data_IF_567330478434
#
_entry.id   IF_567330478434
#
_cell.length_a   1.000
_cell.length_b   1.000
_cell.length_c   1.000
_cell.angle_alpha   90.00
_cell.angle_beta   90.00
_cell.angle_gamma   90.00
#
_symmetry.space_group_name_H-M   'P 1'
#
loop_
_entity.id
_entity.type
_entity.pdbx_description
1 polymer ?
#
# COMPACT_ATOMS: atom_id res chain seq x y z
N UNK A 1 -46.27 65.55 35.07
CA UNK A 1 -46.89 64.62 34.86
C UNK A 1 -46.06 63.67 35.18
N UNK A 2 -46.79 62.65 36.18
CA UNK A 2 -46.47 61.27 37.54
C UNK A 2 -45.94 60.25 35.68
N UNK A 3 -45.54 59.20 36.54
CA UNK A 3 -45.42 58.67 37.73
C UNK A 3 -44.53 57.46 38.18
N UNK A 4 -43.81 56.94 39.64
CA UNK A 4 -43.78 56.21 39.95
C UNK A 4 -42.13 55.31 39.51
N UNK A 5 -41.05 55.14 40.47
CA UNK A 5 -40.52 53.84 40.70
C UNK A 5 -40.51 52.57 41.41
N UNK A 6 -40.24 51.92 41.96
CA UNK A 6 -39.28 50.57 41.39
C UNK A 6 -40.28 49.27 42.52
N UNK A 7 -39.38 48.69 42.24
CA UNK A 7 -39.87 46.57 42.98
C UNK A 7 -39.03 46.08 43.24
N UNK A 8 -37.98 45.58 44.51
CA UNK A 8 -37.15 44.81 44.93
C UNK A 8 -37.82 43.88 45.93
N UNK A 9 -37.72 42.70 45.72
CA UNK A 9 -37.18 41.76 46.72
C UNK A 9 -37.53 40.01 46.86
N UNK A 10 -36.46 39.34 46.88
CA UNK A 10 -36.64 37.88 47.96
C UNK A 10 -38.10 36.80 47.66
N UNK A 11 -37.53 35.41 47.07
CA UNK A 11 -35.90 35.07 48.68
C UNK A 11 -36.43 33.30 48.33
N UNK A 12 -35.35 32.77 48.59
CA UNK A 12 -35.55 31.25 49.39
C UNK A 12 -35.99 29.98 48.63
N UNK A 13 -35.19 28.70 48.74
CA UNK A 13 -35.60 27.42 47.98
C UNK A 13 -34.29 26.67 48.01
N UNK A 14 -33.43 26.60 49.35
CA UNK A 14 -32.73 24.93 49.39
C UNK A 14 -33.70 24.40 50.38
N UNK A 15 -33.54 22.88 50.03
CA UNK A 15 -32.24 22.15 50.91
C UNK A 15 -32.37 20.72 50.37
N UNK A 16 -31.21 20.21 51.02
CA UNK A 16 -30.89 18.45 50.99
C UNK A 16 -30.26 17.84 50.28
N UNK A 17 -29.09 17.30 50.67
CA UNK A 17 -28.75 15.99 51.24
C UNK A 17 -28.92 15.01 50.22
N UNK A 18 -28.04 14.00 50.13
CA UNK A 18 -26.90 13.07 51.18
C UNK A 18 -26.48 12.26 49.81
N UNK A 19 -25.00 12.15 50.77
CA UNK A 19 -24.27 10.83 50.22
C UNK A 19 -24.69 9.44 49.41
N UNK A 20 -23.54 8.75 48.81
CA UNK A 20 -23.22 7.39 49.22
C UNK A 20 -21.73 7.18 48.14
N UNK A 21 -21.20 6.82 49.03
CA UNK A 21 -19.71 6.17 48.76
C UNK A 21 -19.66 4.76 48.54
N UNK A 22 -18.65 4.36 47.74
CA UNK A 22 -17.66 3.52 47.82
C UNK A 22 -18.46 1.86 47.81
N UNK A 23 -18.26 0.80 46.90
CA UNK A 23 -17.55 -0.59 46.65
C UNK A 23 -17.02 -0.67 45.23
N UNK A 24 -15.68 -1.22 45.00
CA UNK A 24 -15.39 -2.13 45.84
C UNK A 24 -15.54 -3.53 45.53
N UNK A 25 -15.77 -4.21 44.47
CA UNK A 25 -15.63 -5.71 44.00
C UNK A 25 -14.01 -5.97 43.74
N UNK A 26 -13.15 -6.10 44.81
CA UNK A 26 -12.19 -7.01 44.41
C UNK A 26 -12.64 -8.71 44.37
N UNK A 27 -12.62 -9.26 43.07
CA UNK A 27 -12.50 -10.58 42.90
C UNK A 27 -11.11 -11.43 43.02
N UNK A 28 -10.92 -11.92 44.44
CA UNK A 28 -9.71 -12.63 44.14
C UNK A 28 -9.98 -14.33 43.52
N UNK A 29 -8.81 -14.40 42.24
CA UNK A 29 -8.80 -15.91 41.91
C UNK A 29 -8.24 -16.43 42.98
N UNK A 30 -8.95 -17.60 43.31
CA UNK A 30 -8.23 -19.00 44.01
C UNK A 30 -7.79 -19.86 42.79
N UNK A 31 -6.15 -20.33 43.30
CA UNK A 31 -5.77 -21.34 42.13
C UNK A 31 -6.27 -22.48 42.59
N UNK A 32 -6.47 -23.84 41.63
CA UNK A 32 -6.41 -24.90 42.30
C UNK A 32 -5.60 -25.50 40.66
N UNK A 33 -4.62 -25.58 40.60
CA UNK A 33 -4.01 -27.28 40.00
C UNK A 33 -4.64 -28.32 39.54
N UNK A 34 -4.90 -28.78 38.31
CA UNK A 34 -4.63 -30.46 38.64
C UNK A 34 -3.74 -31.06 37.14
N UNK A 35 -2.86 -31.22 37.27
CA UNK A 35 -1.69 -32.20 37.08
C UNK A 35 -2.49 -33.78 36.86
N UNK A 36 -2.75 -34.23 35.59
CA UNK A 36 -2.49 -35.46 35.32
C UNK A 36 -2.26 -35.70 33.77
N UNK A 37 -0.93 -36.56 33.45
CA UNK A 37 -0.55 -37.73 33.80
C UNK A 37 -0.20 -37.60 31.88
N UNK A 38 0.64 -37.76 31.53
CA UNK A 38 1.79 -39.07 30.80
C UNK A 38 0.45 -40.54 30.20
N UNK A 39 0.25 -40.79 28.98
CA UNK A 39 -0.06 -42.34 28.72
C UNK A 39 0.18 -42.40 27.54
N UNK A 40 0.77 -43.24 26.73
CA UNK A 40 1.25 -43.19 25.15
C UNK A 40 0.65 -43.66 24.54
N UNK A 41 1.35 -43.68 23.03
CA UNK A 41 1.29 -44.11 21.74
C UNK A 41 1.21 -45.39 21.65
N UNK A 42 0.12 -45.91 20.39
CA UNK A 42 0.73 -46.81 19.29
C UNK A 42 0.89 -46.11 18.09
N UNK A 43 2.40 -46.98 17.68
CA UNK A 43 2.47 -47.12 16.08
C UNK A 43 1.51 -47.75 15.28
N UNK A 44 1.45 -47.76 13.97
CA UNK A 44 1.17 -48.12 13.04
C UNK A 44 2.06 -47.84 11.72
N UNK A 45 2.72 -48.61 11.86
CA UNK A 45 3.83 -48.79 10.89
C UNK A 45 2.78 -49.35 9.36
N UNK A 46 2.57 -48.56 8.28
CA UNK A 46 2.73 -49.48 6.83
C UNK A 46 3.46 -48.70 5.49
N UNK A 47 4.32 -49.74 5.44
CA UNK A 47 5.38 -49.72 4.24
C UNK A 47 4.18 -49.74 3.05
N UNK A 48 4.82 -48.30 2.39
CA UNK A 48 4.59 -48.74 0.54
C UNK A 48 5.71 -48.20 -0.46
N UNK A 49 6.17 -49.56 -1.29
CA UNK A 49 7.52 -49.09 -1.94
C UNK A 49 7.47 -47.89 -2.89
N UNK A 50 8.66 -47.72 -3.71
CA UNK A 50 8.76 -46.75 -5.09
C UNK A 50 8.09 -47.14 -5.89
N UNK A 51 7.50 -45.98 -6.52
CA UNK A 51 7.16 -46.65 -8.13
C UNK A 51 7.38 -45.09 -8.71
N UNK A 52 8.41 -44.94 -10.18
CA UNK A 52 8.86 -44.28 -10.84
C UNK A 52 7.72 -43.66 -11.95
N UNK A 53 8.27 -42.83 -12.04
CA UNK A 53 8.12 -41.92 -13.61
C UNK A 53 7.12 -40.67 -13.78
N UNK A 54 8.25 -39.49 -14.00
CA UNK A 54 6.79 -38.38 -15.09
C UNK A 54 7.27 -37.27 -15.27
N UNK A 55 8.54 -36.36 -15.80
CA UNK A 55 8.03 -35.57 -16.42
C UNK A 55 7.14 -34.30 -16.59
N UNK A 56 6.18 -33.67 -16.20
CA UNK A 56 5.50 -32.56 -16.51
C UNK A 56 6.09 -31.72 -17.60
N UNK A 57 5.35 -32.39 -18.76
CA UNK A 57 5.72 -31.38 -20.15
C UNK A 57 4.87 -30.07 -20.06
N UNK A 58 5.29 -29.45 -20.82
CA UNK A 58 4.64 -27.83 -21.04
C UNK A 58 2.77 -28.06 -21.66
N UNK A 59 1.51 -27.61 -20.76
CA UNK A 59 0.62 -27.58 -21.13
C UNK A 59 0.14 -26.32 -21.26
N UNK A 60 0.19 -26.46 -23.13
CA UNK A 60 -0.43 -25.17 -23.81
C UNK A 60 -1.52 -25.09 -22.90
N UNK A 61 -2.10 -24.26 -22.84
CA UNK A 61 -3.50 -23.63 -22.58
C UNK A 61 -3.77 -23.09 -23.95
N UNK A 62 -4.45 -23.92 -24.64
CA UNK A 62 -5.65 -23.67 -25.45
C UNK A 62 -6.75 -22.51 -25.26
N UNK A 63 -6.33 -21.16 -25.75
CA UNK A 63 -7.49 -20.38 -25.75
C UNK A 63 -9.02 -21.04 -26.23
N UNK A 64 -9.96 -21.55 -25.46
CA UNK A 64 -11.44 -21.89 -26.19
C UNK A 64 -12.35 -20.72 -26.46
N UNK A 65 -12.72 -20.38 -27.37
CA UNK A 65 -12.96 -19.23 -27.86
C UNK A 65 -15.01 -19.52 -27.36
N UNK A 66 -15.34 -18.46 -26.25
CA UNK A 66 -16.56 -18.84 -25.42
C UNK A 66 -17.39 -18.03 -27.00
N UNK A 67 -18.42 -18.66 -27.74
CA UNK A 67 -19.60 -18.33 -28.57
C UNK A 67 -20.51 -17.71 -27.49
N UNK A 68 -20.49 -16.68 -27.60
CA UNK A 68 -21.86 -15.13 -27.30
C UNK A 68 -21.41 -14.43 -25.77
N UNK A 69 -20.20 -13.88 -25.78
CA UNK A 69 -20.14 -12.97 -24.89
C UNK A 69 -20.11 -11.30 -25.82
N UNK A 70 -21.11 -11.01 -25.25
CA UNK A 70 -21.70 -8.84 -25.90
C UNK A 70 -20.66 -8.42 -25.04
N UNK A 71 -19.51 -7.76 -25.41
CA UNK A 71 -18.84 -7.43 -24.25
C UNK A 71 -19.77 -5.59 -24.46
N UNK A 72 -19.92 -5.24 -22.92
CA UNK A 72 -21.06 -4.30 -22.86
C UNK A 72 -19.87 -3.05 -23.14
N UNK A 73 -18.96 -3.03 -23.15
CA UNK A 73 -18.04 -1.40 -23.63
C UNK A 73 -17.58 -1.63 -25.07
N UNK A 74 -17.67 -0.34 -25.81
CA UNK A 74 -17.33 0.02 -27.02
C UNK A 74 -15.81 -0.52 -27.37
N UNK A 75 -15.44 -1.00 -28.56
CA UNK A 75 -13.94 -1.49 -28.67
C UNK A 75 -13.37 -0.49 -29.05
N UNK A 76 -12.36 -0.46 -27.96
CA UNK A 76 -11.14 0.96 -28.05
C UNK A 76 -10.55 0.65 -29.47
N UNK A 77 -10.22 2.31 -29.98
CA UNK A 77 -9.17 2.04 -31.38
C UNK A 77 -7.50 1.45 -30.94
N UNK A 78 -7.66 0.37 -32.20
CA UNK A 78 -5.86 -0.11 -32.18
C UNK A 78 -4.95 1.35 -32.62
N UNK A 79 -4.13 1.57 -31.38
CA UNK A 79 -3.41 2.59 -31.67
C UNK A 79 -2.32 1.36 -32.49
N UNK A 80 -2.00 1.13 -33.35
CA UNK A 80 -0.76 0.49 -34.41
C UNK A 80 0.75 1.07 -33.73
N UNK A 81 1.15 0.74 -33.22
CA UNK A 81 2.51 1.02 -32.48
C UNK A 81 3.71 0.92 -33.60
N UNK A 82 3.85 1.81 -34.64
CA UNK A 82 4.78 1.73 -35.93
C UNK A 82 6.12 2.19 -35.47
N UNK A 83 6.98 0.51 -34.69
CA UNK A 83 8.52 0.75 -34.49
C UNK A 83 9.42 1.19 -35.82
N UNK A 84 10.00 2.90 -35.56
CA UNK A 84 11.01 3.26 -36.75
C UNK A 84 12.23 3.44 -35.68
N UNK A 85 12.61 2.18 -36.26
CA UNK A 85 14.70 2.22 -35.79
C UNK A 85 15.13 3.47 -36.34
N UNK A 86 15.91 4.04 -35.73
CA UNK A 86 17.63 4.71 -35.85
C UNK A 86 17.57 5.65 -36.90
N UNK A 87 18.87 6.63 -36.38
CA UNK A 87 19.91 7.19 -36.94
C UNK A 87 20.49 8.16 -36.53
N UNK A 88 21.67 7.91 -35.76
CA UNK A 88 22.73 9.02 -35.04
C UNK A 88 23.41 9.46 -36.20
N UNK A 89 23.39 10.88 -36.35
CA UNK A 89 24.90 11.74 -37.29
C UNK A 89 25.44 12.81 -36.35
N UNK A 90 26.69 11.90 -35.98
CA UNK A 90 27.45 12.96 -35.24
C UNK A 90 28.46 13.39 -36.52
N UNK A 91 28.09 14.60 -37.15
CA UNK A 91 28.72 15.54 -37.63
C UNK A 91 30.41 15.97 -37.31
N UNK A 92 31.40 15.27 -38.15
CA UNK A 92 32.72 15.72 -37.77
C UNK A 92 32.60 17.31 -38.78
N UNK A 93 33.13 18.09 -37.87
CA UNK A 93 33.78 19.00 -38.09
C UNK A 93 35.28 19.23 -37.83
N UNK A 94 36.15 19.34 -38.79
CA UNK A 94 37.76 19.36 -38.13
C UNK A 94 37.71 21.05 -38.23
N UNK A 95 38.38 21.74 -37.57
CA UNK A 95 38.94 23.01 -37.92
C UNK A 95 40.42 23.45 -37.04
N UNK A 96 41.37 22.79 -37.44
CA UNK A 96 42.11 23.53 -37.05
C UNK A 96 42.67 24.76 -36.84
N UNK A 97 42.95 25.56 -35.55
CA UNK A 97 44.27 26.69 -35.52
C UNK A 97 44.86 27.14 -34.90
N UNK A 98 46.22 26.71 -34.46
CA UNK A 98 47.02 27.94 -33.45
C UNK A 98 46.80 28.28 -31.96
N UNK A 99 47.75 27.70 -31.78
CA UNK A 99 48.01 27.82 -30.35
C UNK A 99 48.90 29.35 -30.09
N UNK A 100 48.50 30.09 -28.84
CA UNK A 100 50.05 30.12 -28.06
C UNK A 100 50.06 29.80 -26.71
N UNK A 101 51.38 29.21 -25.77
CA UNK A 101 51.88 29.18 -24.71
C UNK A 101 51.87 30.47 -23.69
N UNK A 102 50.71 30.15 -22.89
CA UNK A 102 50.96 31.19 -21.64
C UNK A 102 51.35 30.15 -20.24
N UNK A 103 53.17 29.93 -19.84
CA UNK A 103 53.54 29.53 -18.99
C UNK A 103 52.59 30.17 -17.58
N UNK A 104 51.65 29.78 -16.77
CA UNK A 104 51.37 30.44 -15.51
C UNK A 104 50.95 29.21 -14.64
N UNK A 105 52.20 28.87 -13.44
CA UNK A 105 51.88 28.29 -12.35
C UNK A 105 50.99 29.01 -11.26
N UNK A 106 49.91 28.14 -11.36
CA UNK A 106 48.87 28.65 -10.17
C UNK A 106 48.16 27.27 -9.58
N UNK A 107 48.69 27.10 -8.01
CA UNK A 107 47.94 26.39 -7.37
C UNK A 107 46.57 25.31 -6.97
N UNK A 108 46.22 24.59 -6.79
CA UNK A 108 45.54 23.52 -6.46
C UNK A 108 44.14 24.29 -5.18
N UNK A 109 43.45 25.19 -5.87
CA UNK A 109 42.45 25.97 -5.25
C UNK A 109 41.03 24.79 -4.86
N UNK A 110 41.14 24.30 -3.70
CA UNK A 110 39.80 23.70 -3.27
C UNK A 110 38.46 24.49 -3.09
N UNK A 111 37.77 24.70 -4.39
CA UNK A 111 36.99 25.43 -4.15
C UNK A 111 35.44 24.82 -4.99
N UNK A 112 35.42 23.35 -5.52
CA UNK A 112 34.27 22.54 -5.81
C UNK A 112 33.15 22.01 -5.13
N UNK A 113 33.55 22.29 -3.40
CA UNK A 113 32.59 21.70 -2.11
C UNK A 113 31.52 22.56 -2.67
N UNK A 114 31.40 23.45 -2.31
CA UNK A 114 30.20 24.82 -2.17
C UNK A 114 29.26 24.78 -2.56
N UNK A 115 29.67 24.59 -3.98
CA UNK A 115 28.57 24.26 -5.22
C UNK A 115 27.41 23.19 -5.02
N UNK A 116 28.20 22.22 -4.84
CA UNK A 116 27.51 20.78 -4.89
C UNK A 116 26.68 20.82 -3.56
N UNK A 117 26.78 21.46 -2.64
CA UNK A 117 26.34 21.45 -1.31
C UNK A 117 24.80 22.56 -1.75
N UNK A 118 24.97 23.58 -2.28
CA UNK A 118 23.75 24.40 -2.71
C UNK A 118 23.15 23.57 -3.84
N UNK A 119 23.31 22.86 -4.74
CA UNK A 119 22.52 22.11 -5.80
C UNK A 119 21.94 21.58 -5.18
N UNK A 120 22.90 20.31 -4.19
CA UNK A 120 21.55 18.95 -2.98
C UNK A 120 20.45 19.90 -2.53
N UNK A 121 20.78 21.04 -1.68
CA UNK A 121 20.25 21.56 -1.17
C UNK A 121 18.95 22.18 -1.66
N UNK A 122 19.17 22.81 -3.36
CA UNK A 122 18.01 23.02 -4.10
C UNK A 122 17.14 22.32 -4.56
N UNK A 123 18.01 20.71 -4.65
CA UNK A 123 17.36 19.39 -5.30
C UNK A 123 16.07 19.10 -4.18
N UNK A 124 16.37 18.79 -3.15
CA UNK A 124 15.97 18.66 -1.77
C UNK A 124 14.80 19.55 -1.80
N UNK A 125 14.73 20.86 -1.49
CA UNK A 125 13.65 21.84 -2.02
C UNK A 125 12.73 21.31 -2.88
N UNK A 126 13.10 21.13 -3.89
CA UNK A 126 12.34 20.56 -4.99
C UNK A 126 11.65 19.40 -5.14
N UNK A 127 11.98 18.20 -4.01
CA UNK A 127 11.60 17.12 -3.88
C UNK A 127 10.51 17.54 -2.84
N UNK A 128 10.46 18.51 -1.81
CA UNK A 128 9.63 18.32 -0.86
C UNK A 128 8.69 19.32 -1.22
N UNK A 129 9.26 20.37 -2.28
CA UNK A 129 7.54 20.83 -3.00
C UNK A 129 7.06 19.83 -3.91
N UNK A 130 7.36 18.72 -4.31
CA UNK A 130 6.70 17.90 -5.24
C UNK A 130 6.04 17.04 -4.93
N UNK A 131 6.34 16.41 -3.27
CA UNK A 131 5.97 15.59 -2.27
C UNK A 131 4.43 16.58 -2.07
N UNK A 132 4.20 17.75 -1.50
CA UNK A 132 3.46 18.76 -0.82
C UNK A 132 2.37 18.72 -2.09
N UNK A 133 2.76 19.14 -3.14
CA UNK A 133 2.33 19.31 -4.28
C UNK A 133 1.57 18.24 -4.97
N UNK A 134 1.35 17.12 -4.19
CA UNK A 134 1.12 15.54 -4.99
C UNK A 134 1.37 14.97 -6.17
N UNK A 135 2.28 16.19 -6.84
CA UNK A 135 3.11 15.77 -8.40
C UNK A 135 3.46 14.39 -8.48
N UNK A 136 3.84 13.87 -7.60
CA UNK A 136 4.39 12.50 -7.48
C UNK A 136 3.62 11.32 -6.36
N UNK A 137 2.73 10.81 -7.56
CA UNK A 137 1.79 10.10 -6.99
C UNK A 137 1.34 8.69 -7.56
N UNK A 138 2.84 8.15 -8.24
CA UNK A 138 3.14 6.28 -8.38
C UNK A 138 3.60 6.02 -6.94
N UNK A 139 3.84 4.86 -6.53
CA UNK A 139 4.43 4.20 -5.60
C UNK A 139 6.06 4.49 -6.12
N UNK A 140 6.62 3.81 -7.22
CA UNK A 140 7.52 3.56 -8.05
C UNK A 140 8.68 5.42 -7.75
N UNK A 141 7.79 6.34 -8.18
CA UNK A 141 8.37 7.64 -7.22
C UNK A 141 8.36 7.91 -6.14
N UNK A 142 7.30 7.68 -5.49
CA UNK A 142 7.08 7.85 -3.97
C UNK A 142 8.74 7.06 -3.59
N UNK A 143 8.97 5.69 -3.37
CA UNK A 143 9.79 5.01 -3.25
C UNK A 143 11.20 5.27 -3.93
N UNK A 144 11.46 5.77 -4.94
CA UNK A 144 12.56 6.42 -5.75
C UNK A 144 13.12 8.00 -4.77
N UNK A 145 12.49 8.69 -4.16
CA UNK A 145 12.23 9.63 -3.42
C UNK A 145 12.74 9.40 -2.12
N UNK A 146 11.92 8.49 -1.69
CA UNK A 146 12.53 8.01 -0.39
C UNK A 146 14.16 6.99 0.20
N UNK A 147 14.51 6.21 -1.01
CA UNK A 147 15.77 6.06 -1.24
C UNK A 147 16.77 7.44 -1.15
N UNK A 148 16.36 8.13 -2.02
CA UNK A 148 17.05 9.54 -1.94
C UNK A 148 17.43 9.86 -0.59
N UNK A 149 15.76 10.40 0.22
CA UNK A 149 15.89 10.84 1.53
C UNK A 149 16.76 9.82 2.31
N UNK A 150 17.01 8.70 2.33
CA UNK A 150 17.75 7.45 3.13
C UNK A 150 19.50 7.98 2.93
N UNK A 151 19.45 8.50 1.81
CA UNK A 151 20.94 8.84 1.34
C UNK A 151 21.58 9.93 1.94
N UNK A 152 20.49 11.00 2.00
CA UNK A 152 20.41 12.65 2.41
C UNK A 152 20.45 12.36 4.33
N UNK A 153 20.01 11.52 4.76
CA UNK A 153 19.92 11.02 6.42
C UNK A 153 19.57 12.08 6.79
N UNK A 154 18.37 13.37 6.50
CA UNK A 154 17.94 14.77 6.73
C UNK A 154 16.70 14.37 7.49
N UNK A 155 16.29 14.66 8.35
CA UNK A 155 14.83 14.27 9.72
C UNK A 155 14.04 15.04 9.12
N UNK A 156 14.05 16.43 8.01
CA UNK A 156 13.37 17.32 7.64
C UNK A 156 12.42 16.66 6.37
N UNK A 157 12.37 15.56 6.22
CA UNK A 157 12.43 14.97 4.57
C UNK A 157 11.43 13.50 5.33
N UNK A 158 11.29 13.68 6.55
CA UNK A 158 10.15 12.33 7.05
C UNK A 158 8.66 12.56 7.47
N UNK A 159 8.62 13.98 8.13
CA UNK A 159 7.11 14.45 7.86
C UNK A 159 6.47 14.61 6.13
N UNK A 160 7.23 15.40 5.20
CA UNK A 160 6.67 15.20 3.63
C UNK A 160 6.54 13.82 3.23
N UNK A 161 7.49 13.47 3.56
CA UNK A 161 7.16 11.74 3.09
C UNK A 161 6.07 11.16 3.47
N UNK A 162 5.70 11.23 4.75
CA UNK A 162 4.89 10.72 5.50
C UNK A 162 3.35 11.26 5.18
N UNK A 163 3.58 12.54 4.68
CA UNK A 163 2.15 12.83 4.17
C UNK A 163 1.66 12.43 3.18
N UNK A 164 2.40 12.15 2.13
CA UNK A 164 2.95 12.08 0.83
C UNK A 164 2.12 10.35 0.77
N UNK A 165 2.69 9.19 1.37
CA UNK A 165 1.90 8.37 1.95
C UNK A 165 0.62 7.91 1.99
N UNK A 166 0.24 9.05 3.01
CA UNK A 166 -0.85 9.33 3.99
C UNK A 166 -1.96 9.56 2.74
N UNK A 167 -1.59 10.80 1.68
CA UNK A 167 -2.51 10.76 0.67
C UNK A 167 -2.45 9.51 -0.66
N UNK A 168 -1.52 9.41 -0.96
CA UNK A 168 -1.39 7.99 -2.21
C UNK A 168 -2.39 7.19 -1.59
N UNK A 169 -2.09 6.89 -0.51
CA UNK A 169 -3.61 5.38 -0.27
C UNK A 169 -4.22 6.04 -0.24
N UNK A 170 -4.99 7.35 0.74
CA UNK A 170 -6.60 7.97 0.98
C UNK A 170 -6.91 8.75 -0.42
N UNK A 171 -6.17 9.06 -1.30
CA UNK A 171 -6.55 9.56 -2.16
C UNK A 171 -6.99 8.65 -3.63
N UNK A 172 -7.50 7.22 -3.66
CA UNK A 172 -7.43 6.42 -4.53
C UNK A 172 -6.46 5.50 -5.34
N UNK A 173 -5.42 6.91 -5.42
CA UNK A 173 -3.97 6.45 -6.21
C UNK A 173 -3.65 4.72 -5.97
N UNK A 174 -3.26 4.17 -4.77
CA UNK A 174 -3.12 2.75 -4.26
C UNK A 174 -4.16 2.16 -5.40
N UNK A 175 -5.49 2.35 -4.76
CA UNK A 175 -6.66 1.39 -5.51
C UNK A 175 -6.44 1.75 -7.18
N UNK A 176 -6.05 2.94 -7.74
CA UNK A 176 -6.14 2.84 -9.33
C UNK A 176 -4.94 2.02 -10.08
N UNK A 177 -3.08 2.48 -8.91
CA UNK A 177 -2.42 1.20 -9.34
C UNK A 177 -2.69 -0.02 -9.17
N UNK A 178 -3.42 -0.32 -8.26
CA UNK A 178 -4.05 -2.00 -8.20
C UNK A 178 -4.74 -2.23 -8.53
N UNK A 179 -5.92 -1.62 -9.42
CA UNK A 179 -6.75 -2.12 -10.02
C UNK A 179 -6.03 -2.03 -11.82
N UNK A 180 -5.46 -1.31 -12.13
CA UNK A 180 -4.20 -1.13 -13.37
C UNK A 180 -3.61 -2.67 -13.69
N UNK A 181 -3.07 -3.18 -12.44
CA UNK A 181 -2.45 -4.44 -12.25
C UNK A 181 -3.50 -5.87 -12.24
N UNK A 182 -4.76 -5.46 -12.23
CA UNK A 182 -5.68 -6.54 -12.48
C UNK A 182 -6.91 -6.07 -12.88
N UNK A 183 -6.17 -6.45 -14.29
CA UNK A 183 -7.29 -6.02 -15.13
C UNK A 183 -8.55 -7.09 -15.65
N UNK A 184 -8.33 -8.02 -15.61
CA UNK A 184 -9.31 -8.61 -15.28
C UNK A 184 -10.48 -9.28 -14.77
N UNK A 185 -9.93 -9.14 -13.53
CA UNK A 185 -10.75 -9.17 -12.28
C UNK A 185 -10.51 -7.46 -11.10
N UNK A 186 -10.86 -6.87 -11.46
CA UNK A 186 -10.68 -5.40 -10.72
C UNK A 186 -10.65 -5.75 -9.24
N UNK A 187 -9.46 -5.13 -8.62
CA UNK A 187 -9.06 -5.24 -7.31
C UNK A 187 -10.38 -4.60 -6.42
N UNK A 188 -10.90 -4.98 -5.12
CA UNK A 188 -11.98 -4.45 -4.23
C UNK A 188 -11.50 -3.10 -3.72
N UNK A 189 -12.00 -2.43 -3.65
CA UNK A 189 -12.15 -1.06 -2.51
C UNK A 189 -12.62 -1.69 -1.17
N UNK A 190 -12.97 -2.37 -1.07
CA UNK A 190 -13.85 -2.39 0.55
C UNK A 190 -12.59 -3.64 0.84
N UNK A 191 -11.79 -4.29 0.24
CA UNK A 191 -10.80 -5.07 0.78
C UNK A 191 -9.75 -4.32 1.24
N UNK A 192 -9.10 -3.22 0.27
CA UNK A 192 -8.17 -2.60 0.51
C UNK A 192 -8.46 -1.51 1.91
N UNK A 193 -10.08 -1.00 2.09
CA UNK A 193 -10.65 0.03 3.09
C UNK A 193 -10.38 -1.01 4.03
N UNK A 194 -10.94 -2.00 4.26
CA UNK A 194 -10.53 -3.09 5.37
C UNK A 194 -9.02 -3.57 5.57
N UNK A 195 -8.05 -3.03 4.91
CA UNK A 195 -6.70 -3.00 5.35
C UNK A 195 -6.53 -1.71 6.18
N UNK A 196 -6.81 -0.47 5.73
CA UNK A 196 -6.63 0.50 6.17
C UNK A 196 -7.33 0.89 7.81
N UNK A 197 -8.33 0.47 7.40
CA UNK A 197 -8.84 0.14 9.32
C UNK A 197 -8.16 -0.73 9.93
N UNK A 198 -7.53 -1.84 9.34
CA UNK A 198 -6.83 -2.52 10.15
C UNK A 198 -5.27 -2.24 10.91
N UNK A 199 -4.96 -1.09 9.67
CA UNK A 199 -3.62 -0.64 10.30
C UNK A 199 -4.11 0.75 11.28
N UNK A 200 -5.39 1.62 11.44
CA UNK A 200 -5.58 2.59 11.92
C UNK A 200 -5.91 2.06 13.51
N UNK A 201 -6.34 0.57 13.50
CA UNK A 201 -6.64 -0.13 14.53
C UNK A 201 -5.39 -0.92 15.56
N UNK A 202 -4.63 -1.08 14.68
CA UNK A 202 -3.11 -2.00 15.16
C UNK A 202 -2.20 -0.43 16.23
N UNK A 203 -2.18 -0.34 17.37
CA UNK A 203 -1.24 0.54 18.13
C UNK A 203 0.28 0.88 17.46
N UNK A 204 0.68 -0.66 17.14
CA UNK A 204 1.88 -0.82 16.86
C UNK A 204 2.09 -0.26 14.98
N UNK A 205 1.39 0.13 14.40
CA UNK A 205 1.37 0.47 13.25
C UNK A 205 1.42 2.02 12.79
N UNK A 206 0.35 2.38 13.57
CA UNK A 206 0.38 3.97 13.70
C UNK A 206 1.88 4.42 14.33
N UNK A 207 3.06 4.08 14.89
CA UNK A 207 4.08 4.47 14.54
C UNK A 207 5.12 3.93 13.24
N UNK A 208 4.40 3.51 12.31
CA UNK A 208 5.35 3.85 11.11
C UNK A 208 4.90 4.98 10.14
N UNK A 209 5.95 5.21 9.70
CA UNK A 209 5.82 6.26 8.90
C UNK A 209 5.19 5.86 7.46
N UNK A 210 5.63 4.64 6.85
CA UNK A 210 5.33 4.04 5.59
C UNK A 210 3.71 3.08 5.26
N UNK A 211 3.00 4.22 5.70
CA UNK A 211 1.25 3.94 5.41
C UNK A 211 1.02 3.33 4.86
N UNK A 212 1.47 3.36 3.10
CA UNK A 212 1.26 2.32 2.23
C UNK A 212 1.54 0.56 2.63
N UNK A 213 3.08 0.71 3.01
CA UNK A 213 3.63 -0.49 3.00
C UNK A 213 2.76 -1.30 4.26
N UNK A 214 2.33 -0.39 5.17
CA UNK A 214 1.61 -1.24 6.20
C UNK A 214 0.17 -1.60 5.36
N UNK A 215 -0.54 -0.97 4.89
CA UNK A 215 -1.73 -1.19 4.28
C UNK A 215 -1.57 -2.53 3.25
N UNK A 216 -0.54 -1.98 2.17
CA UNK A 216 -0.24 -3.97 1.59
C UNK A 216 0.24 -4.47 2.43
N UNK A 217 1.07 -4.56 3.19
CA UNK A 217 1.51 -6.05 4.64
C UNK A 217 0.11 -6.65 5.40
N UNK A 218 -0.93 -5.59 5.46
CA UNK A 218 -2.14 -6.30 6.88
C UNK A 218 -2.92 -6.81 5.63
N UNK A 219 -3.18 -6.32 4.08
CA UNK A 219 -3.61 -7.00 3.33
C UNK A 219 -3.39 -8.68 3.06
N UNK A 220 -2.07 -8.77 2.73
CA UNK A 220 -1.08 -9.68 2.91
C UNK A 220 -1.33 -10.88 4.18
N UNK A 221 -1.07 -10.72 5.41
CA UNK A 221 -0.41 -11.39 6.31
C UNK A 221 -2.01 -11.39 6.99
N UNK A 222 -3.11 -10.80 6.82
CA UNK A 222 -4.52 -10.48 7.62
C UNK A 222 -5.41 -11.90 6.57
N UNK A 223 -4.86 -12.29 5.48
CA UNK A 223 -5.67 -13.22 4.73
C UNK A 223 -6.90 -12.49 4.26
N UNK A 224 -6.65 -11.27 3.82
CA UNK A 224 -7.90 -10.54 2.76
C UNK A 224 -8.71 -10.56 2.01
N UNK A 225 -7.86 -11.00 1.02
CA UNK A 225 -7.80 -11.32 -0.33
C UNK A 225 -8.57 -12.33 -0.41
N UNK A 226 -8.75 -13.59 0.29
CA UNK A 226 -9.40 -14.74 0.13
C UNK A 226 -10.85 -14.60 0.47
N UNK A 227 -11.13 -13.76 1.60
CA UNK A 227 -12.57 -13.57 1.66
C UNK A 227 -13.51 -12.55 1.13
N UNK A 228 -12.51 -11.25 0.91
CA UNK A 228 -13.01 -10.81 -0.15
C UNK A 228 -13.39 -11.02 -1.47
N UNK A 229 -12.71 -11.71 -1.68
CA UNK A 229 -12.70 -12.78 -3.37
C UNK A 229 -13.97 -13.72 -3.83
N UNK A 230 -13.81 -13.66 -2.27
CA UNK A 230 -15.13 -15.03 -2.10
C UNK A 230 -16.31 -14.26 -1.90
N UNK A 231 -16.53 -12.93 -1.39
CA UNK A 231 -17.79 -12.24 -1.08
C UNK A 231 -18.24 -11.63 -2.35
N UNK A 232 -17.08 -11.19 -3.49
CA UNK A 232 -17.27 -10.35 -4.24
C UNK A 232 -17.72 -11.46 -5.73
N UNK A 233 -17.37 -12.67 -5.63
CA UNK A 233 -17.80 -14.01 -6.32
C UNK A 233 -19.12 -14.34 -6.25
N UNK A 234 -19.65 -14.17 -5.17
CA UNK A 234 -20.98 -14.20 -4.85
C UNK A 234 -22.47 -13.58 -5.34
N UNK A 235 -21.47 -12.14 -5.69
CA UNK A 235 -22.58 -11.15 -6.12
C UNK A 235 -23.59 -11.51 -7.16
N UNK A 236 -24.70 -11.35 -7.13
CA UNK A 236 -25.47 -11.59 -8.39
C UNK A 236 -24.80 -10.90 -9.52
N UNK A 237 -24.49 -9.32 -9.32
CA UNK A 237 -24.04 -8.70 -10.55
C UNK A 237 -22.90 -9.41 -11.04
N UNK A 238 -22.37 -10.29 -10.56
CA UNK A 238 -21.03 -11.08 -11.55
C UNK A 238 -21.83 -12.17 -12.21
N UNK A 239 -22.76 -12.48 -11.98
CA UNK A 239 -23.68 -13.50 -13.17
C UNK A 239 -25.20 -12.61 -13.83
N UNK A 240 -24.85 -11.67 -13.97
CA UNK A 240 -26.16 -11.28 -14.66
C UNK A 240 -27.15 -11.09 -13.59
N UNK A 241 -27.34 -11.17 -12.71
CA UNK A 241 -28.56 -11.29 -11.40
C UNK A 241 -28.68 -12.50 -11.49
N UNK A 242 -28.73 -13.59 -12.03
CA UNK A 242 -28.90 -14.96 -11.63
C UNK A 242 -27.98 -15.08 -10.57
N UNK A 243 -28.75 -16.54 -9.66
CA UNK A 243 -27.74 -17.73 -8.69
C UNK A 243 -26.92 -18.71 -9.10
N UNK A 244 -25.55 -18.61 -9.47
CA UNK A 244 -24.39 -19.16 -9.81
C UNK A 244 -24.74 -20.55 -8.97
N UNK A 245 -24.46 -22.17 -9.49
CA UNK A 245 -23.69 -23.01 -8.89
C UNK A 245 -22.52 -22.63 -8.04
N UNK A 246 -22.86 -23.34 -6.72
CA UNK A 246 -21.17 -22.73 -6.03
C UNK A 246 -20.21 -23.77 -6.03
N UNK A 247 -19.89 -24.57 -6.87
CA UNK A 247 -18.51 -24.32 -7.53
C UNK A 247 -18.38 -23.15 -8.81
N UNK A 248 -18.96 -23.23 -9.72
CA UNK A 248 -18.66 -22.15 -10.18
C UNK A 248 -18.29 -20.69 -9.50
N UNK A 249 -19.16 -20.23 -8.37
CA UNK A 249 -18.53 -19.07 -7.31
C UNK A 249 -17.11 -19.43 -6.66
N UNK A 250 -16.93 -20.93 -6.25
CA UNK A 250 -15.30 -21.18 -5.65
C UNK A 250 -14.78 -20.90 -7.03
N UNK A 251 -14.78 -20.75 -8.33
CA UNK A 251 -13.67 -21.32 -9.31
C UNK A 251 -13.49 -19.51 -10.15
N UNK A 252 -14.40 -18.83 -9.67
CA UNK A 252 -14.29 -17.49 -9.71
C UNK A 252 -13.57 -16.59 -8.75
N UNK A 253 -13.65 -17.08 -7.19
CA UNK A 253 -12.95 -16.84 -6.73
C UNK A 253 -11.64 -17.13 -6.28
N UNK A 254 -11.40 -17.83 -6.78
CA UNK A 254 -10.00 -18.40 -6.91
C UNK A 254 -9.41 -17.48 -8.15
N UNK A 255 -10.00 -17.09 -9.70
CA UNK A 255 -8.92 -16.12 -10.33
C UNK A 255 -9.08 -15.23 -9.67
N UNK A 256 -10.08 -14.78 -8.82
CA UNK A 256 -9.67 -13.23 -8.27
C UNK A 256 -8.47 -13.26 -7.14
N UNK A 257 -8.58 -14.02 -6.88
CA UNK A 257 -7.59 -14.55 -5.01
C UNK A 257 -6.20 -14.33 -6.50
N UNK A 258 -6.16 -15.49 -7.22
CA UNK A 258 -4.62 -15.07 -7.76
C UNK A 258 -4.05 -14.31 -8.29
N UNK A 259 -5.34 -13.42 -9.71
CA UNK A 259 -4.69 -11.67 -9.96
C UNK A 259 -4.36 -10.68 -9.05
N UNK A 260 -5.39 -10.93 -7.77
CA UNK A 260 -4.81 -9.99 -6.39
C UNK A 260 -3.45 -10.46 -5.78
N UNK A 261 -3.45 -11.21 -5.56
CA UNK A 261 -2.12 -12.16 -4.82
C UNK A 261 -1.07 -11.00 -5.99
N UNK A 262 -1.16 -11.34 -7.36
CA UNK A 262 0.14 -11.45 -7.81
C UNK A 262 -0.06 -9.79 -7.93
N UNK A 263 -0.52 -8.67 -8.16
CA UNK A 263 -0.70 -7.67 -7.86
C UNK A 263 -0.49 -7.37 -6.95
N UNK A 264 -0.60 -7.30 -5.56
CA UNK A 264 -0.30 -7.22 -4.10
C UNK A 264 1.36 -7.85 -4.44
N UNK A 265 1.63 -8.90 -4.39
CA UNK A 265 3.23 -8.86 -4.88
C UNK A 265 4.20 -8.23 -5.16
N UNK A 266 3.27 -7.71 -6.73
CA UNK A 266 4.20 -6.93 -6.97
C UNK A 266 4.28 -5.46 -6.94
N UNK A 267 3.28 -4.86 -5.85
CA UNK A 267 3.84 -3.74 -5.34
C UNK A 267 4.44 -3.90 -4.14
N UNK A 268 4.42 -5.10 -3.22
CA UNK A 268 5.48 -4.83 -2.15
C UNK A 268 6.48 -5.32 -2.49
N UNK A 269 7.11 -5.88 -3.68
CA UNK A 269 8.52 -5.82 -4.63
C UNK A 269 9.22 -4.69 -4.38
N UNK A 270 8.07 -3.41 -4.16
CA UNK A 270 9.38 -1.97 -4.24
C UNK A 270 9.97 -2.10 -2.76
N UNK A 271 9.58 -2.70 -1.70
CA UNK A 271 10.61 -3.04 -0.71
C UNK A 271 11.08 -4.16 -0.83
N UNK A 272 12.55 -4.30 -0.95
CA UNK A 272 13.27 -5.19 -0.38
C UNK A 272 13.47 -6.01 0.79
N UNK A 273 13.26 -4.84 1.41
CA UNK A 273 13.19 -5.27 3.08
C UNK A 273 11.98 -4.38 3.95
N UNK A 274 11.14 -4.82 4.43
CA UNK A 274 10.16 -3.89 5.26
C UNK A 274 10.90 -2.47 5.80
N UNK A 275 10.14 -1.95 5.74
CA UNK A 275 10.55 -0.55 6.63
C UNK A 275 11.43 -0.36 7.79
N UNK A 276 12.46 -0.28 7.65
CA UNK A 276 12.62 -0.40 9.68
C UNK A 276 12.22 0.90 9.92
N UNK A 277 11.62 0.46 11.35
CA UNK A 277 11.31 2.04 12.37
C UNK A 277 12.42 2.87 12.50
#
# INVERSE_FOLDING_TARGET
MNDRSPGVSSSEGSPSQTSNSTSSSRLSVHSHGSSARYGPRPEVSSSVSPQQHGTPGLVSLLTIPYPGYVSPYPPLPSTTATHRTGTVAFATAVVAHTRPQASSSAAPSTTTSRSSEDRLLAQKRAMIAALNEHRINTIGELRRVERVFATLGSPDLTQPMTAAWMYYVNSNSLLTELRGLTRNYPFSSECLDEAKRRVHADPASNRSWNYCWLVLAKTHTDRLIPAFARAQAVRPEMWGGTVPAAQLVTQLAEAFVEEWKAALAQLLRFWEEAPVR
#
